data_IF_518421457051
#
_entry.id   IF_518421457051
#
_cell.length_a   1.000
_cell.length_b   1.000
_cell.length_c   1.000
_cell.angle_alpha   90.00
_cell.angle_beta   90.00
_cell.angle_gamma   90.00
#
_symmetry.space_group_name_H-M   'P 1'
#
loop_
_entity.id
_entity.type
_entity.pdbx_description
1 polymer ?
#
# COMPACT_ATOMS: atom_id res chain seq x y z
N UNK A 1 3.12 -0.92 -34.16
CA UNK A 1 1.65 -1.01 -33.47
C UNK A 1 0.93 -2.12 -32.64
N UNK A 2 1.38 -3.40 -33.63
CA UNK A 2 0.32 -4.77 -33.31
C UNK A 2 1.02 -5.27 -32.02
N UNK A 3 2.45 -5.05 -31.35
CA UNK A 3 3.12 -5.16 -30.21
C UNK A 3 2.72 -4.62 -29.06
N UNK A 4 2.04 -3.00 -29.24
CA UNK A 4 1.67 -2.17 -28.23
C UNK A 4 0.41 -2.84 -27.61
N UNK A 5 -0.38 -3.30 -29.12
CA UNK A 5 -1.89 -4.07 -28.36
C UNK A 5 -1.92 -5.21 -28.05
N UNK A 6 -1.21 -5.98 -28.39
CA UNK A 6 -0.88 -6.96 -27.63
C UNK A 6 -0.55 -6.80 -25.85
N UNK A 7 0.25 -6.09 -26.32
CA UNK A 7 0.93 -5.45 -24.54
C UNK A 7 -0.22 -5.24 -23.70
N UNK A 8 -0.62 -3.99 -24.31
CA UNK A 8 -2.31 -3.30 -23.98
C UNK A 8 -3.22 -4.86 -23.23
N UNK A 9 -3.45 -5.87 -23.96
CA UNK A 9 -4.80 -6.60 -23.93
C UNK A 9 -3.80 -7.52 -22.96
N UNK A 10 -2.81 -7.66 -22.74
CA UNK A 10 -2.58 -8.64 -21.73
C UNK A 10 -2.68 -8.07 -20.63
N UNK A 11 -2.07 -6.92 -20.45
CA UNK A 11 -1.84 -5.87 -19.23
C UNK A 11 -3.06 -5.38 -18.47
N UNK A 12 -4.31 -5.33 -19.47
CA UNK A 12 -5.62 -5.29 -19.48
C UNK A 12 -6.50 -6.53 -18.56
N UNK A 13 -5.88 -7.87 -18.58
CA UNK A 13 -6.75 -9.03 -18.27
C UNK A 13 -5.53 -9.36 -16.92
N UNK A 14 -3.92 -9.42 -17.04
CA UNK A 14 -3.31 -9.55 -16.02
C UNK A 14 -3.38 -8.74 -14.79
N UNK A 15 -3.95 -7.43 -15.04
CA UNK A 15 -3.35 -6.33 -14.14
C UNK A 15 -4.85 -6.62 -13.02
N UNK A 16 -6.36 -6.83 -13.74
CA UNK A 16 -7.22 -7.57 -12.70
C UNK A 16 -7.27 -9.02 -12.07
N UNK A 17 -6.45 -9.46 -12.86
CA UNK A 17 -6.90 -11.06 -12.16
C UNK A 17 -5.66 -10.80 -10.77
N UNK A 18 -4.74 -10.20 -11.15
CA UNK A 18 -3.71 -9.81 -9.97
C UNK A 18 -3.84 -9.04 -8.69
N UNK A 19 -4.97 -8.11 -8.85
CA UNK A 19 -5.78 -7.51 -7.63
C UNK A 19 -6.79 -8.55 -7.06
N UNK A 20 -7.45 -9.37 -8.25
CA UNK A 20 -8.22 -10.35 -7.23
C UNK A 20 -7.33 -11.39 -6.67
N UNK A 21 -6.53 -12.08 -6.97
CA UNK A 21 -5.63 -12.52 -5.75
C UNK A 21 -5.04 -12.30 -4.95
N UNK A 22 -4.44 -10.60 -4.90
CA UNK A 22 -3.87 -10.47 -3.69
C UNK A 22 -5.12 -9.56 -2.94
N UNK A 23 -6.56 -9.33 -3.46
CA UNK A 23 -7.65 -9.46 -2.36
C UNK A 23 -7.85 -10.88 -1.76
N UNK A 24 -8.37 -11.83 -2.85
CA UNK A 24 -8.43 -12.83 -1.91
C UNK A 24 -7.17 -13.56 -1.15
N UNK A 25 -5.58 -13.36 -0.80
CA UNK A 25 -4.84 -13.18 -0.27
C UNK A 25 -5.25 -12.65 1.53
N UNK A 26 -5.03 -11.26 0.59
CA UNK A 26 -5.70 -10.29 2.22
C UNK A 26 -6.71 -10.65 2.70
N UNK A 27 -7.63 -11.08 2.32
CA UNK A 27 -9.20 -11.97 2.75
C UNK A 27 -8.43 -13.35 3.67
N UNK A 28 -7.84 -13.98 3.62
CA UNK A 28 -7.51 -14.71 4.06
C UNK A 28 -6.58 -14.45 4.98
N UNK A 29 -5.92 -13.55 5.12
CA UNK A 29 -5.24 -13.13 5.84
C UNK A 29 -5.91 -12.46 7.33
N UNK A 30 -6.45 -11.63 6.67
CA UNK A 30 -6.98 -10.75 7.82
C UNK A 30 -8.53 -11.58 8.17
N UNK A 31 -8.93 -12.68 7.74
CA UNK A 31 -10.58 -13.07 7.59
C UNK A 31 -11.51 -11.90 8.03
N UNK A 32 -11.65 -10.48 6.90
CA UNK A 32 -12.46 -9.76 6.53
C UNK A 32 -11.90 -9.00 5.41
N UNK A 33 -13.34 -8.73 4.21
CA UNK A 33 -13.03 -8.34 3.24
C UNK A 33 -12.91 -6.51 3.38
N UNK A 34 -13.24 -6.10 4.16
CA UNK A 34 -13.63 -4.74 4.96
C UNK A 34 -11.97 -4.50 4.66
N UNK A 35 -11.07 -5.16 5.70
CA UNK A 35 -9.63 -4.94 5.51
C UNK A 35 -9.11 -5.08 4.29
N UNK A 36 -8.86 -6.21 3.66
CA UNK A 36 -8.40 -5.81 2.26
C UNK A 36 -9.05 -5.19 1.42
N UNK A 37 -10.00 -5.00 1.24
CA UNK A 37 -10.22 -3.21 0.76
C UNK A 37 -9.63 -2.30 1.10
N UNK A 38 -9.39 -1.88 2.46
CA UNK A 38 -9.02 -0.55 2.92
C UNK A 38 -7.11 -0.92 2.49
N UNK A 39 -6.84 -1.94 2.52
CA UNK A 39 -5.27 -2.21 2.22
C UNK A 39 -5.24 -1.95 0.77
N UNK A 40 -6.40 -1.99 -0.68
CA UNK A 40 -6.41 -1.78 -1.93
C UNK A 40 -6.40 -0.42 -2.27
N UNK A 41 -8.02 0.10 -1.43
CA UNK A 41 -7.64 1.64 -1.34
C UNK A 41 -6.11 2.39 -1.70
N UNK A 42 -5.26 2.09 -0.92
CA UNK A 42 -3.99 2.64 -0.80
C UNK A 42 -3.24 2.67 -2.17
N UNK A 43 -3.51 1.48 -2.89
CA UNK A 43 -3.20 1.08 -4.33
C UNK A 43 -3.39 2.56 -5.06
N UNK A 44 -4.39 2.98 -5.44
CA UNK A 44 -5.30 3.92 -6.74
C UNK A 44 -4.18 5.36 -5.90
N UNK A 45 -3.82 5.62 -4.39
CA UNK A 45 -3.45 7.06 -4.26
C UNK A 45 -1.79 6.51 -4.53
N UNK A 46 -1.18 5.37 -4.61
CA UNK A 46 -0.20 5.46 -4.85
C UNK A 46 0.18 5.55 -6.18
N UNK A 47 -0.76 4.93 -6.86
CA UNK A 47 -0.61 5.67 -8.63
C UNK A 47 -1.06 7.23 -8.71
N UNK A 48 -1.65 7.58 -7.97
CA UNK A 48 -1.69 9.09 -8.42
C UNK A 48 -0.26 9.64 -8.13
N UNK A 49 0.25 9.85 -6.96
CA UNK A 49 1.35 10.36 -6.94
C UNK A 49 2.57 9.82 -7.89
N UNK A 50 2.63 8.49 -8.63
CA UNK A 50 3.60 8.33 -9.57
C UNK A 50 3.62 8.89 -10.98
N UNK A 51 2.40 8.70 -11.15
CA UNK A 51 1.54 10.04 -12.30
C UNK A 51 1.88 11.40 -12.31
N UNK A 52 1.70 11.85 -11.04
CA UNK A 52 2.15 13.39 -10.63
C UNK A 52 3.34 13.38 -10.87
N UNK A 53 4.51 12.77 -10.45
CA UNK A 53 5.50 12.82 -10.37
C UNK A 53 6.61 12.55 -11.94
N UNK A 54 5.70 11.48 -12.64
CA UNK A 54 6.03 12.06 -14.17
C UNK A 54 5.74 12.85 -14.18
N UNK A 55 4.53 13.90 -14.41
CA UNK A 55 3.84 14.87 -15.30
C UNK A 55 4.84 15.95 -14.94
N UNK A 56 5.54 16.39 -13.39
CA UNK A 56 5.81 17.28 -13.29
C UNK A 56 7.54 17.15 -13.48
N UNK A 57 8.05 16.35 -13.59
CA UNK A 57 9.35 15.62 -14.16
C UNK A 57 9.67 16.13 -15.96
N UNK A 58 8.34 16.16 -16.75
CA UNK A 58 7.92 15.96 -17.73
C UNK A 58 8.44 14.67 -18.90
N UNK A 59 8.40 13.41 -18.15
CA UNK A 59 8.45 12.47 -18.57
C UNK A 59 7.61 11.79 -18.92
N UNK A 60 7.29 10.90 -20.18
CA UNK A 60 6.64 10.20 -20.76
C UNK A 60 5.99 8.95 -20.24
N UNK A 61 4.86 8.62 -20.59
CA UNK A 61 4.81 6.91 -19.81
C UNK A 61 5.23 6.15 -20.92
N UNK A 62 6.00 5.22 -20.15
CA UNK A 62 7.39 4.37 -20.43
C UNK A 62 6.82 2.98 -20.32
N UNK A 63 7.34 1.88 -21.10
CA UNK A 63 7.41 0.98 -20.15
C UNK A 63 7.84 0.72 -19.19
N UNK A 64 9.23 1.38 -19.06
CA UNK A 64 9.88 1.43 -17.33
C UNK A 64 8.82 1.84 -16.42
N UNK A 65 8.23 2.89 -16.69
CA UNK A 65 7.75 3.87 -15.50
C UNK A 65 5.92 2.67 -14.95
N UNK A 66 5.70 1.91 -16.07
CA UNK A 66 5.02 0.97 -15.79
C UNK A 66 5.48 -0.31 -14.58
N UNK A 67 6.73 -0.73 -15.06
CA UNK A 67 7.36 -1.48 -14.28
C UNK A 67 7.38 -0.67 -12.80
N UNK A 68 7.61 0.82 -12.77
CA UNK A 68 7.83 1.38 -11.72
C UNK A 68 6.53 1.53 -11.08
N UNK A 69 5.37 1.48 -11.48
CA UNK A 69 4.16 1.16 -10.91
C UNK A 69 3.63 0.01 -10.39
N UNK A 70 4.02 -1.28 -10.94
CA UNK A 70 3.44 -2.56 -10.39
C UNK A 70 4.86 -2.93 -9.27
N UNK A 71 6.41 -1.97 -8.99
CA UNK A 71 7.01 -2.47 -8.05
C UNK A 71 6.18 -1.52 -6.94
N UNK A 72 5.61 -0.05 -7.16
CA UNK A 72 4.72 0.77 -6.69
C UNK A 72 3.76 -0.18 -6.02
N UNK A 73 2.85 -0.40 -6.44
CA UNK A 73 2.01 -1.43 -6.09
C UNK A 73 2.16 -2.15 -4.79
N UNK A 74 3.30 -3.22 -4.82
CA UNK A 74 3.46 -4.38 -3.96
C UNK A 74 4.34 -3.91 -2.99
N UNK A 75 4.76 -2.18 -2.55
CA UNK A 75 5.06 -1.23 -1.66
C UNK A 75 3.98 -1.30 -0.66
N UNK A 76 3.03 -0.45 -1.86
CA UNK A 76 1.72 0.16 -1.69
C UNK A 76 0.70 -0.66 -0.44
N UNK A 77 0.75 -2.00 -0.73
CA UNK A 77 -0.16 -3.33 -0.26
C UNK A 77 0.69 -3.50 0.93
N UNK A 78 1.90 -3.80 0.92
CA UNK A 78 2.47 -4.23 2.12
C UNK A 78 2.73 -3.13 3.06
N UNK A 79 2.64 -1.94 3.12
CA UNK A 79 2.53 -0.76 3.78
C UNK A 79 1.00 -0.62 4.76
N UNK A 80 0.22 -0.69 3.78
CA UNK A 80 -0.93 -0.72 4.30
C UNK A 80 -1.16 -2.12 5.20
N UNK A 81 -0.76 -3.18 4.46
CA UNK A 81 -0.84 -4.50 5.47
C UNK A 81 -0.30 -4.69 6.77
N UNK A 82 1.30 -3.77 7.17
CA UNK A 82 1.84 -3.70 8.11
C UNK A 82 0.73 -2.79 9.60
N UNK A 83 0.45 -1.72 8.77
CA UNK A 83 -0.39 -0.82 9.48
C UNK A 83 -1.30 -1.81 10.48
N UNK A 84 -2.00 -1.99 9.49
CA UNK A 84 -3.66 -2.80 9.77
C UNK A 84 -3.32 -3.99 10.67
N UNK A 85 -2.54 -4.98 10.31
CA UNK A 85 -1.86 -5.85 10.99
C UNK A 85 -1.51 -5.28 12.57
N UNK A 86 -0.34 -4.23 12.94
CA UNK A 86 -0.39 -3.14 14.16
C UNK A 86 -1.49 -3.51 14.75
N UNK A 87 -2.19 -2.41 14.35
CA UNK A 87 -3.76 -1.94 14.96
C UNK A 87 -4.69 -3.22 15.23
N UNK A 88 -4.86 -4.29 14.69
CA UNK A 88 -5.22 -5.34 15.08
C UNK A 88 -4.68 -5.94 15.95
N UNK A 89 -3.18 -6.25 15.84
CA UNK A 89 -2.40 -6.94 17.09
C UNK A 89 -2.75 -6.24 18.72
N UNK A 90 -2.59 -4.93 18.12
CA UNK A 90 -3.02 -4.06 19.59
C UNK A 90 -4.51 -4.19 20.39
N UNK A 91 -5.85 -4.45 19.21
CA UNK A 91 -6.84 -4.68 19.53
C UNK A 91 -6.94 -5.79 19.91
N UNK A 92 -6.56 -6.95 20.15
CA UNK A 92 -6.40 -8.24 20.12
C UNK A 92 -5.79 -8.32 21.74
N UNK A 93 -4.39 -7.37 21.94
CA UNK A 93 -3.32 -7.75 23.22
C UNK A 93 -4.42 -6.88 24.35
N UNK A 94 -4.99 -5.65 23.96
CA UNK A 94 -5.61 -4.92 24.86
C UNK A 94 -7.62 -4.50 24.40
N UNK A 95 -8.41 -5.74 24.23
CA UNK A 95 -9.68 -5.02 24.32
C UNK A 95 -10.67 -4.07 24.68
N UNK A 96 -9.66 -3.97 26.09
CA UNK A 96 -10.53 -2.34 26.71
C UNK A 96 -10.13 -1.65 26.19
N UNK A 97 -9.23 -1.22 25.45
CA UNK A 97 -8.48 -0.05 24.66
C UNK A 97 -9.82 0.29 23.83
N UNK A 98 -10.17 1.67 23.56
CA UNK A 98 -11.11 2.40 22.71
C UNK A 98 -10.44 2.16 21.56
N UNK A 99 -11.22 1.94 20.47
CA UNK A 99 -10.76 1.81 18.98
C UNK A 99 -9.64 2.72 18.40
N UNK A 100 -10.25 3.66 18.54
CA UNK A 100 -9.65 5.26 17.86
C UNK A 100 -7.97 5.10 18.88
N UNK A 101 -8.00 4.35 19.86
CA UNK A 101 -6.45 4.96 20.74
C UNK A 101 -5.74 3.56 19.98
N UNK A 102 -6.42 2.27 20.09
CA UNK A 102 -5.54 1.26 19.69
C UNK A 102 -5.16 1.75 17.46
N UNK A 103 -5.82 2.20 17.34
CA UNK A 103 -5.52 3.23 15.83
C UNK A 103 -4.43 3.81 16.48
N UNK A 104 -4.80 4.82 16.67
CA UNK A 104 -3.49 6.10 17.07
C UNK A 104 -1.87 5.15 17.23
N UNK A 105 -2.32 4.22 18.52
CA UNK A 105 -1.01 3.45 18.84
C UNK A 105 0.21 2.38 17.50
N UNK A 106 -1.10 1.77 17.05
CA UNK A 106 -0.58 1.32 15.55
C UNK A 106 0.17 2.13 14.62
N UNK A 107 -0.92 3.10 14.36
CA UNK A 107 -0.16 4.15 13.46
C UNK A 107 1.02 4.33 13.71
N UNK A 108 1.33 5.21 14.91
CA UNK A 108 2.46 5.59 15.64
C UNK A 108 3.74 4.00 15.97
N UNK A 109 3.48 3.32 16.00
CA UNK A 109 4.20 2.17 15.68
C UNK A 109 4.87 1.39 14.83
N UNK A 110 4.38 1.70 13.58
CA UNK A 110 4.50 1.73 12.33
C UNK A 110 5.11 2.91 11.60
N UNK A 111 5.14 4.17 12.18
CA UNK A 111 5.38 5.48 11.49
C UNK A 111 6.97 5.26 11.42
N UNK A 112 7.70 5.29 12.42
CA UNK A 112 9.15 4.39 12.38
C UNK A 112 9.51 3.34 11.45
N UNK A 113 9.67 1.77 11.02
CA UNK A 113 9.45 1.02 10.05
C UNK A 113 9.09 1.27 8.60
N UNK A 114 7.80 1.84 8.70
CA UNK A 114 7.75 2.96 7.35
C UNK A 114 8.75 4.45 6.97
N UNK A 115 8.61 4.76 7.67
CA UNK A 115 9.83 6.21 6.98
C UNK A 115 11.33 5.63 6.93
N UNK A 116 11.63 4.63 7.59
CA UNK A 116 12.99 3.97 7.47
C UNK A 116 12.74 3.28 5.93
N UNK A 117 11.93 2.08 6.04
CA UNK A 117 12.23 2.26 4.76
C UNK A 117 12.02 2.95 2.81
N UNK A 118 11.41 3.66 3.48
CA UNK A 118 10.79 5.05 2.62
C UNK A 118 11.91 5.49 2.21
N UNK A 119 12.59 5.84 3.45
CA UNK A 119 14.15 7.00 3.28
C UNK A 119 15.00 5.71 2.64
N UNK A 120 15.28 4.63 3.01
CA UNK A 120 16.16 3.53 2.39
C UNK A 120 15.82 3.37 0.93
N UNK A 121 14.53 3.32 0.60
CA UNK A 121 14.34 3.18 -1.07
C UNK A 121 14.08 4.87 -1.78
N UNK A 122 13.97 5.80 -0.96
CA UNK A 122 14.42 7.21 -1.53
C UNK A 122 15.87 7.28 -2.06
N UNK A 123 17.13 6.97 -1.15
CA UNK A 123 18.24 7.13 -0.93
C UNK A 123 18.74 5.94 -2.26
N UNK A 124 18.03 4.72 -2.36
CA UNK A 124 18.94 4.27 -3.19
C UNK A 124 18.21 4.56 -5.04
N UNK A 125 17.02 5.45 -4.77
CA UNK A 125 16.24 5.80 -6.45
C UNK A 125 16.51 6.97 -6.77
N UNK A 126 17.38 7.63 -5.55
CA UNK A 126 17.76 8.77 -6.47
C UNK A 126 18.46 8.99 -7.02
N UNK A 127 20.31 8.05 -6.89
CA UNK A 127 21.07 7.91 -8.07
C UNK A 127 20.42 7.67 -9.49
N UNK A 128 19.17 6.98 -9.54
CA UNK A 128 18.81 6.68 -10.94
C UNK A 128 17.89 7.30 -11.00
N UNK A 129 16.96 8.05 -10.78
CA UNK A 129 16.49 9.36 -10.66
C UNK A 129 16.89 10.41 -11.47
N UNK A 130 18.31 10.65 -11.33
CA UNK A 130 18.91 11.45 -11.52
C UNK A 130 20.20 10.90 -13.16
N UNK A 131 20.11 9.85 -13.37
CA UNK A 131 20.54 9.35 -13.72
C UNK A 131 21.14 9.75 -15.38
N UNK A 132 21.82 9.93 -15.89
CA UNK A 132 22.32 11.06 -17.28
C UNK A 132 23.17 9.47 -18.42
N UNK A 133 23.29 9.49 -19.32
CA UNK A 133 23.82 8.66 -20.27
C UNK A 133 22.93 7.42 -20.68
N UNK A 134 24.06 6.70 -21.28
CA UNK A 134 23.58 5.27 -21.90
C UNK A 134 22.71 4.54 -20.81
N UNK A 135 21.44 4.39 -20.98
CA UNK A 135 20.36 3.51 -20.17
C UNK A 135 19.39 4.18 -18.92
N UNK A 136 19.90 5.72 -19.34
CA UNK A 136 18.76 6.51 -18.39
C UNK A 136 17.67 6.96 -18.91
N UNK A 137 17.42 6.24 -19.70
CA UNK A 137 16.14 6.43 -20.41
C UNK A 137 14.75 5.07 -19.64
N UNK A 138 15.28 4.69 -19.00
CA UNK A 138 14.98 3.35 -18.65
C UNK A 138 15.13 3.18 -16.76
N UNK A 139 15.72 3.53 -16.49
CA UNK A 139 16.13 3.79 -15.23
C UNK A 139 15.28 5.29 -14.07
N UNK A 140 15.36 6.12 -15.20
CA UNK A 140 14.26 7.48 -14.69
C UNK A 140 13.12 7.89 -14.41
N UNK A 141 12.27 7.41 -15.72
CA UNK A 141 11.08 7.35 -15.96
C UNK A 141 10.23 6.00 -14.25
N UNK A 142 11.29 5.25 -14.40
CA UNK A 142 11.27 4.20 -12.87
C UNK A 142 11.07 4.69 -11.91
N UNK A 143 13.01 5.27 -11.50
CA UNK A 143 12.88 5.57 -10.48
C UNK A 143 11.94 6.97 -9.82
N UNK A 144 11.40 7.46 -10.64
CA UNK A 144 10.64 8.89 -10.59
C UNK A 144 9.04 8.47 -9.93
N UNK A 145 8.45 7.40 -10.65
CA UNK A 145 7.51 6.89 -10.18
C UNK A 145 7.32 6.26 -8.74
N UNK A 146 8.36 5.44 -8.58
CA UNK A 146 8.41 4.70 -7.50
C UNK A 146 9.07 6.08 -6.17
N UNK A 147 9.75 7.27 -6.76
CA UNK A 147 9.78 8.10 -5.27
C UNK A 147 8.57 8.56 -5.31
N UNK A 148 7.85 9.15 -6.43
CA UNK A 148 6.75 9.80 -6.41
C UNK A 148 5.64 9.45 -5.85
N UNK A 149 5.58 7.94 -6.14
CA UNK A 149 4.39 6.96 -5.58
C UNK A 149 4.63 6.76 -4.06
N UNK A 150 6.01 6.56 -3.41
CA UNK A 150 6.48 6.12 -2.03
C UNK A 150 5.85 7.37 -1.46
N UNK A 151 6.88 8.58 -1.80
CA UNK A 151 6.05 9.68 -0.91
C UNK A 151 4.54 9.78 -0.48
N UNK A 152 3.62 9.72 -1.75
CA UNK A 152 2.51 9.96 -1.48
C UNK A 152 1.84 8.82 -1.01
N UNK A 153 1.72 7.51 -1.34
CA UNK A 153 1.43 6.36 -0.47
C UNK A 153 1.52 6.21 1.03
N UNK A 154 2.68 6.84 1.05
CA UNK A 154 3.65 6.79 2.81
C UNK A 154 2.34 7.87 3.43
N UNK A 155 2.59 9.03 2.93
CA UNK A 155 1.42 10.12 3.67
C UNK A 155 0.19 9.97 3.67
N UNK A 156 -0.54 9.11 2.66
CA UNK A 156 -1.96 8.64 2.59
C UNK A 156 -2.36 7.58 3.58
N UNK A 157 -1.03 6.26 3.86
CA UNK A 157 -1.06 5.31 4.64
C UNK A 157 -1.04 6.10 6.17
N UNK A 158 -0.51 7.11 6.25
CA UNK A 158 -0.66 7.23 7.76
C UNK A 158 -1.17 8.30 8.34
N UNK A 159 -2.06 8.73 7.11
CA UNK A 159 -2.96 9.86 7.56
C UNK A 159 -4.66 9.38 6.80
N UNK A 160 -4.64 8.42 6.03
CA UNK A 160 -6.33 8.07 5.33
C UNK A 160 -6.18 7.08 6.02
N UNK A 161 -5.03 6.13 6.45
CA UNK A 161 -5.70 4.45 7.09
C UNK A 161 -6.35 4.99 8.63
N UNK A 162 -5.40 5.79 9.53
CA UNK A 162 -6.27 6.07 10.59
C UNK A 162 -7.77 6.37 10.75
N UNK A 163 -8.17 7.14 9.79
CA UNK A 163 -9.53 8.65 9.68
C UNK A 163 -10.49 7.72 9.23
N UNK A 164 -10.00 6.41 8.34
CA UNK A 164 -10.91 5.67 7.23
C UNK A 164 -11.44 4.35 8.22
N UNK A 165 -10.54 3.97 9.20
CA UNK A 165 -10.20 2.87 9.85
C UNK A 165 -11.34 2.71 10.52
N UNK A 166 -11.85 3.72 10.96
CA UNK A 166 -13.00 3.47 12.48
C UNK A 166 -14.75 3.20 11.75
N UNK A 167 -14.40 3.76 10.25
CA UNK A 167 -15.95 3.64 9.37
C UNK A 167 -16.02 2.20 8.99
N UNK A 168 -14.48 1.27 8.71
CA UNK A 168 -14.77 -0.02 8.63
C UNK A 168 -15.14 -0.97 9.88
N UNK A 169 -14.31 -0.68 11.20
CA UNK A 169 -14.65 -1.46 11.94
C UNK A 169 -15.96 -1.12 12.99
N UNK A 170 -17.02 -0.49 12.97
CA UNK A 170 -18.16 -0.35 13.52
C UNK A 170 -18.72 -1.95 13.14
N UNK A 171 -18.46 -2.46 11.92
CA UNK A 171 -19.66 -3.65 11.66
C UNK A 171 -18.63 -5.46 12.62
N UNK A 172 -17.06 -5.06 12.47
CA UNK A 172 -16.49 -6.74 13.51
C UNK A 172 -16.95 -5.38 15.08
N UNK A 173 -18.37 -6.12 16.06
CA UNK A 173 -17.96 -6.57 16.87
C UNK A 173 -17.31 -8.02 17.26
N UNK A 174 -16.30 -7.53 17.70
CA UNK A 174 -15.28 -8.66 18.54
C UNK A 174 -16.68 -10.09 19.28
N UNK A 175 -16.98 -10.77 18.82
CA UNK A 175 -17.61 -11.45 19.95
C UNK A 175 -16.48 -12.03 20.68
N UNK A 176 -16.48 -11.35 21.55
CA UNK A 176 -15.61 -11.90 22.65
C UNK A 176 -15.66 -13.86 23.03
N UNK A 177 -15.94 -14.76 23.31
CA UNK A 177 -16.06 -16.18 23.65
C UNK A 177 -16.22 -15.68 24.76
N UNK A 178 -17.50 -15.84 25.41
CA UNK A 178 -18.01 -15.37 27.17
C UNK A 178 -16.90 -16.46 27.43
N UNK A 179 -15.99 -16.46 28.83
CA UNK A 179 -15.58 -17.49 29.34
C UNK A 179 -17.02 -18.48 29.93
N UNK A 180 -16.74 -19.58 29.60
CA UNK A 180 -17.55 -20.62 30.01
C UNK A 180 -17.14 -20.72 31.39
N UNK A 181 -18.44 -19.92 32.36
CA UNK A 181 -18.30 -20.15 33.50
C UNK A 181 -18.39 -21.47 34.08
N UNK A 182 -16.57 -22.25 34.53
CA UNK A 182 -16.64 -23.68 35.11
C UNK A 182 -17.57 -23.78 36.62
N UNK A 183 -18.70 -23.78 35.81
CA UNK A 183 -19.69 -24.68 37.40
C UNK A 183 -19.30 -25.52 37.38
N UNK A 184 -18.18 -25.72 38.48
CA UNK A 184 -18.24 -27.11 39.19
C UNK A 184 -18.56 -26.75 40.80
#
# INVERSE_FOLDING_TARGET
SSDLARARKRLTVILPVTIAIIFVLLFFMFGSAQYAGLVLMNVPFSLVGGVLFLYLRHINLSVSAAVGFISLFGVAVMSGVLVIAEINRIRRAYPELPVQEAIRQGAVAQLRPVLLMVIVALLGMVPAARASGIGSDVQRPLATVVIGGLVTSTMLTLLVLPVVYPWFSKSDRITIPEPELMHA
#
